data_IF_844034576889
#
_entry.id   IF_844034576889
#
_cell.length_a   1.000
_cell.length_b   1.000
_cell.length_c   1.000
_cell.angle_alpha   90.00
_cell.angle_beta   90.00
_cell.angle_gamma   90.00
#
_symmetry.space_group_name_H-M   'P 1'
#
loop_
_entity.id
_entity.type
_entity.pdbx_description
1 polymer ?
#
# COMPACT_ATOMS: atom_id res chain seq x y z
N UNK A 1 -6.68 -5.73 -31.70
CA UNK A 1 -6.47 -4.22 -31.03
C UNK A 1 -5.18 -4.35 -31.93
N UNK A 2 -4.55 -2.94 -32.29
CA UNK A 2 -3.41 -2.98 -32.77
C UNK A 2 -2.54 -2.65 -32.38
N UNK A 3 -1.53 -3.43 -32.21
CA UNK A 3 -0.30 -3.28 -31.10
C UNK A 3 1.02 -3.36 -32.08
N UNK A 4 1.77 -2.89 -32.09
CA UNK A 4 3.26 -2.51 -32.81
C UNK A 4 4.09 -3.08 -31.79
N UNK A 5 4.69 -3.84 -32.22
CA UNK A 5 5.55 -4.78 -31.41
C UNK A 5 7.24 -4.51 -32.41
N UNK A 6 8.69 -4.34 -31.51
CA UNK A 6 9.32 -4.60 -32.35
C UNK A 6 9.90 -6.05 -32.98
N UNK A 7 10.30 -5.56 -33.52
CA UNK A 7 10.79 -7.58 -34.47
C UNK A 7 11.95 -8.39 -32.93
N UNK A 8 12.47 -7.99 -32.27
CA UNK A 8 13.11 -9.04 -31.56
C UNK A 8 11.76 -9.28 -30.49
N UNK A 9 10.78 -8.45 -29.89
CA UNK A 9 9.63 -8.84 -29.47
C UNK A 9 8.68 -9.77 -30.20
N UNK A 10 8.66 -9.10 -31.33
CA UNK A 10 7.54 -10.61 -32.40
C UNK A 10 8.60 -11.79 -32.20
N UNK A 11 9.54 -12.24 -32.74
CA UNK A 11 10.33 -13.04 -32.51
C UNK A 11 10.49 -13.93 -31.25
N UNK A 12 10.82 -13.37 -29.76
CA UNK A 12 10.81 -13.92 -28.71
C UNK A 12 9.22 -14.69 -28.61
N UNK A 13 8.09 -13.77 -28.92
CA UNK A 13 6.65 -14.13 -28.58
C UNK A 13 6.19 -14.87 -29.59
N UNK A 14 6.47 -14.92 -30.31
CA UNK A 14 6.40 -16.11 -31.35
C UNK A 14 7.02 -17.53 -31.02
N UNK A 15 8.20 -17.65 -30.67
CA UNK A 15 8.96 -18.59 -30.11
C UNK A 15 8.30 -19.24 -28.48
N UNK A 16 7.96 -18.26 -28.10
CA UNK A 16 7.32 -18.67 -26.81
C UNK A 16 5.49 -19.40 -26.92
N UNK A 17 4.60 -18.84 -27.99
CA UNK A 17 3.64 -19.54 -28.06
C UNK A 17 3.77 -20.34 -28.60
N UNK A 18 4.57 -20.83 -29.71
CA UNK A 18 4.72 -21.97 -30.50
C UNK A 18 5.15 -22.88 -29.02
N UNK A 19 6.43 -22.83 -28.36
CA UNK A 19 6.72 -23.45 -27.49
C UNK A 19 5.41 -23.95 -26.57
N UNK A 20 4.22 -23.34 -26.40
CA UNK A 20 3.51 -23.63 -25.21
C UNK A 20 2.22 -24.03 -26.28
N UNK A 21 2.18 -24.13 -27.36
CA UNK A 21 1.09 -24.46 -28.36
C UNK A 21 -0.47 -23.41 -28.36
N UNK A 22 0.10 -22.02 -27.91
CA UNK A 22 -0.63 -21.11 -28.12
C UNK A 22 -1.12 -20.53 -29.51
N UNK A 23 -2.06 -19.59 -30.05
CA UNK A 23 -1.88 -18.36 -31.25
C UNK A 23 -1.65 -17.38 -30.00
N UNK A 24 -0.58 -16.74 -31.21
CA UNK A 24 0.28 -15.65 -30.77
C UNK A 24 -0.58 -14.21 -30.42
N UNK A 25 -1.58 -14.54 -30.82
CA UNK A 25 -2.92 -13.88 -30.13
C UNK A 25 -3.16 -14.10 -28.43
N UNK A 26 -3.69 -15.14 -28.03
CA UNK A 26 -3.91 -15.48 -26.81
C UNK A 26 -3.32 -15.62 -25.78
N UNK A 27 -1.47 -15.84 -26.11
CA UNK A 27 -0.75 -15.23 -25.60
C UNK A 27 -0.63 -14.01 -24.82
N UNK A 28 -0.75 -13.49 -25.95
CA UNK A 28 -0.63 -11.58 -25.46
C UNK A 28 -2.00 -11.06 -24.77
N UNK A 29 -2.98 -11.65 -25.06
CA UNK A 29 -4.16 -11.46 -24.13
C UNK A 29 -4.11 -11.90 -22.72
N UNK A 30 -3.57 -13.31 -22.19
CA UNK A 30 -3.54 -13.97 -21.34
C UNK A 30 -2.27 -12.71 -20.48
N UNK A 31 -0.95 -12.66 -21.69
CA UNK A 31 0.51 -12.09 -20.45
C UNK A 31 -0.65 -10.64 -19.97
N UNK A 32 -1.62 -9.96 -20.99
CA UNK A 32 -1.92 -8.51 -20.80
C UNK A 32 -3.32 -8.18 -19.38
N UNK A 33 -4.00 -9.82 -19.04
CA UNK A 33 -4.54 -9.88 -18.09
C UNK A 33 -3.87 -10.36 -16.46
N UNK A 34 -3.23 -11.19 -16.92
CA UNK A 34 -1.95 -11.38 -15.80
C UNK A 34 -1.36 -10.22 -15.11
N UNK A 35 -0.83 -9.38 -16.58
CA UNK A 35 -0.19 -7.94 -16.06
C UNK A 35 -1.14 -7.27 -15.33
N UNK A 36 -2.44 -6.89 -15.52
CA UNK A 36 -3.77 -6.11 -14.81
C UNK A 36 -3.88 -6.66 -13.50
N UNK A 37 -3.75 -7.49 -13.33
CA UNK A 37 -4.06 -8.70 -11.99
C UNK A 37 -2.82 -8.27 -11.05
N UNK A 38 -1.50 -8.33 -11.93
CA UNK A 38 -0.55 -7.97 -11.05
C UNK A 38 -0.38 -6.51 -10.71
N UNK A 39 -0.61 -5.44 -11.39
CA UNK A 39 -0.92 -3.99 -11.00
C UNK A 39 -1.86 -3.95 -9.80
N UNK A 40 -2.90 -4.58 -10.00
CA UNK A 40 -4.46 -4.09 -9.16
C UNK A 40 -3.83 -4.92 -7.79
N UNK A 41 -2.75 -6.04 -7.79
CA UNK A 41 -2.05 -6.70 -6.42
C UNK A 41 -0.97 -5.64 -5.90
N UNK A 42 -0.10 -4.86 -6.65
CA UNK A 42 0.95 -4.22 -6.57
C UNK A 42 0.69 -2.76 -6.20
N UNK A 43 -0.42 -2.28 -6.57
CA UNK A 43 -1.35 -0.84 -6.05
C UNK A 43 -1.49 -0.79 -5.10
N UNK A 44 -0.68 -1.07 -3.44
CA UNK A 44 -0.85 -1.15 -2.28
C UNK A 44 -2.00 -0.15 -2.00
N UNK A 45 -1.72 0.82 -2.74
CA UNK A 45 -2.56 2.55 -2.55
C UNK A 45 -4.06 1.90 -2.68
N UNK A 46 -4.45 1.20 -3.11
CA UNK A 46 -6.32 0.91 -3.64
C UNK A 46 -6.26 -0.08 -2.76
N UNK A 47 -5.37 -0.70 -1.76
CA UNK A 47 -5.73 -1.93 -0.66
C UNK A 47 -6.67 -1.57 -0.01
N UNK A 48 -7.61 -2.25 0.32
CA UNK A 48 -8.58 -1.78 0.94
C UNK A 48 -8.18 -1.64 2.48
N UNK A 49 -7.11 -2.22 3.13
CA UNK A 49 -6.39 -1.91 4.29
C UNK A 49 -5.31 -0.75 4.53
N UNK A 50 -4.79 -0.01 3.41
CA UNK A 50 -4.11 1.13 2.80
C UNK A 50 -5.25 2.28 2.90
N UNK A 51 -6.33 1.99 2.30
CA UNK A 51 -7.51 3.23 2.70
C UNK A 51 -7.93 3.37 3.83
N UNK A 52 -8.12 2.49 4.73
CA UNK A 52 -8.40 2.55 6.15
C UNK A 52 -7.71 3.23 6.92
N UNK A 53 -6.43 2.80 6.63
CA UNK A 53 -5.15 3.20 7.53
C UNK A 53 -4.85 5.08 7.32
N UNK A 54 -5.54 5.18 5.44
CA UNK A 54 -5.23 6.38 5.62
C UNK A 54 -6.07 7.36 5.89
N UNK A 55 -7.21 6.96 5.97
CA UNK A 55 -8.51 7.73 6.59
C UNK A 55 -8.28 7.46 7.69
N UNK A 56 -8.00 7.18 8.75
CA UNK A 56 -7.69 6.64 10.33
C UNK A 56 -6.57 7.80 10.39
N UNK A 57 -5.39 7.57 9.58
CA UNK A 57 -4.53 8.72 10.02
C UNK A 57 -4.81 10.21 9.82
N UNK A 58 -5.65 10.66 8.26
CA UNK A 58 -5.75 11.58 8.24
C UNK A 58 -6.61 12.49 9.39
N UNK A 59 -7.58 11.71 10.02
CA UNK A 59 -8.60 12.34 10.82
C UNK A 59 -7.80 12.42 11.65
N UNK A 60 -6.43 11.32 12.71
CA UNK A 60 -6.05 11.85 14.02
C UNK A 60 -4.87 13.19 13.64
N UNK A 61 -4.44 13.27 12.42
CA UNK A 61 -3.56 14.56 11.99
C UNK A 61 -4.80 15.70 12.35
N UNK A 62 -6.06 15.71 11.82
CA UNK A 62 -6.93 16.95 11.77
C UNK A 62 -7.14 16.77 13.33
N UNK A 63 -7.37 16.18 14.41
CA UNK A 63 -7.08 16.28 15.50
C UNK A 63 -6.27 17.03 16.09
N UNK A 64 -5.01 16.06 16.03
CA UNK A 64 -3.89 17.07 16.21
C UNK A 64 -3.81 18.53 15.84
N UNK A 65 -3.64 18.93 14.67
CA UNK A 65 -4.29 20.09 14.17
C UNK A 65 -4.82 20.97 15.33
N UNK A 66 -6.48 20.71 15.09
CA UNK A 66 -7.08 21.57 15.74
C UNK A 66 -6.33 21.57 17.43
N UNK A 67 -6.19 20.77 18.18
CA UNK A 67 -5.63 20.51 19.63
C UNK A 67 -4.22 21.32 19.74
N UNK A 68 -3.41 22.12 18.79
CA UNK A 68 -2.10 22.97 18.95
C UNK A 68 -3.01 24.37 18.03
N UNK A 69 -4.24 24.36 17.68
CA UNK A 69 -4.78 25.45 17.25
C UNK A 69 -6.02 26.11 18.11
N UNK A 70 -5.32 25.13 19.22
CA UNK A 70 -6.69 25.48 20.67
C UNK A 70 -5.41 25.52 21.63
N UNK A 71 -4.05 25.56 21.39
CA UNK A 71 -2.83 26.15 22.42
C UNK A 71 -2.72 24.21 23.51
N UNK A 72 -3.04 23.29 22.52
CA UNK A 72 -2.88 21.79 23.80
C UNK A 72 -1.60 21.32 23.31
N UNK A 73 -0.47 22.33 23.50
CA UNK A 73 0.44 21.72 23.14
C UNK A 73 1.00 21.31 24.54
N UNK A 74 1.97 19.72 24.88
CA UNK A 74 2.89 19.42 25.43
C UNK A 74 4.02 19.49 25.59
N UNK A 75 5.09 19.89 26.44
CA UNK A 75 6.11 19.46 26.61
C UNK A 75 6.78 18.48 26.34
N UNK A 76 7.72 17.57 25.44
CA UNK A 76 8.23 16.61 25.92
C UNK A 76 8.67 15.89 27.10
N UNK A 77 9.46 16.69 27.51
CA UNK A 77 9.61 16.15 29.24
C UNK A 77 8.18 15.52 30.22
N UNK A 78 7.53 16.69 29.48
CA UNK A 78 6.11 16.36 30.35
C UNK A 78 5.42 15.28 30.07
N UNK A 79 5.48 14.68 28.60
CA UNK A 79 5.01 13.73 27.98
C UNK A 79 5.74 12.22 28.88
N UNK A 80 6.85 12.10 28.46
CA UNK A 80 8.06 11.40 29.58
C UNK A 80 7.29 11.07 30.50
N UNK A 81 7.54 11.72 31.79
CA UNK A 81 6.76 11.96 32.64
C UNK A 81 5.57 11.57 33.08
N UNK A 82 4.66 12.06 32.46
CA UNK A 82 3.17 11.28 32.74
C UNK A 82 3.44 9.51 31.73
N UNK A 83 4.08 9.22 30.98
CA UNK A 83 4.10 7.88 30.45
C UNK A 83 4.72 6.89 31.47
N UNK A 84 6.22 7.55 31.93
CA UNK A 84 6.89 6.70 33.02
C UNK A 84 5.68 6.62 34.44
N UNK A 85 5.19 7.77 34.60
CA UNK A 85 4.00 7.23 35.81
C UNK A 85 2.94 6.55 35.41
N UNK A 86 2.17 6.63 34.36
CA UNK A 86 1.44 5.27 33.67
C UNK A 86 2.05 4.03 34.15
N UNK A 87 3.20 3.85 33.61
CA UNK A 87 3.28 2.41 33.25
C UNK A 87 3.26 2.42 35.07
N UNK A 88 4.15 3.07 35.93
CA UNK A 88 4.72 2.46 37.53
C UNK A 88 2.92 2.71 38.05
N UNK A 89 1.93 2.78 37.60
CA UNK A 89 0.63 2.73 38.12
C UNK A 89 0.21 1.34 37.46
N UNK A 90 0.42 1.02 36.46
CA UNK A 90 -0.43 -0.11 35.84
C UNK A 90 0.32 -1.18 36.34
N UNK A 91 1.97 -1.11 37.04
CA UNK A 91 2.18 -2.12 37.38
C UNK A 91 2.24 -2.48 38.92
N UNK A 92 1.92 -1.11 39.45
CA UNK A 92 1.28 -1.29 40.89
C UNK A 92 -0.15 -1.67 41.10
N UNK A 93 -0.79 -2.14 39.81
CA UNK A 93 -2.63 -2.40 39.50
C UNK A 93 -2.26 -3.67 39.25
N UNK A 94 -1.31 -4.54 39.26
CA UNK A 94 -0.55 -6.30 38.29
C UNK A 94 -0.49 -6.83 39.39
N UNK A 95 0.21 -5.81 40.74
CA UNK A 95 0.48 -6.69 41.56
C UNK A 95 -0.22 -6.93 42.99
#
# INVERSE_FOLDING_TARGET
MQITLSSQQSKALESLAQHGGYALEDAIDTALVLLADEITQQNGADSPGYLSWLEQTRTQIEVGVKAVEQGAVVEADEVLTRLRNKVEAAKAASA
#
